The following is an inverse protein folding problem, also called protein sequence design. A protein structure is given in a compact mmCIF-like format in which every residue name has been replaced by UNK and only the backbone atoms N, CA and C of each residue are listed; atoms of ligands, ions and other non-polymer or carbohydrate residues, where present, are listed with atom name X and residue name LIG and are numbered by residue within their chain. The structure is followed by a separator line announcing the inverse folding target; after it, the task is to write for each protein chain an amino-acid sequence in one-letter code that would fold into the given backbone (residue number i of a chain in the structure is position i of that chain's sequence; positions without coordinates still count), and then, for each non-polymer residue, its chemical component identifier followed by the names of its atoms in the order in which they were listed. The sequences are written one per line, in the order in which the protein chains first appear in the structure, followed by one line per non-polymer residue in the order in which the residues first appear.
data_IF_947412736874
#
_entry.id   IF_947412736874
#
_cell.length_a   1.000
_cell.length_b   1.000
_cell.length_c   1.000
_cell.angle_alpha   90.00
_cell.angle_beta   90.00
_cell.angle_gamma   90.00
#
_symmetry.space_group_name_H-M   'P 1'
#
loop_
_entity.id
_entity.type
_entity.pdbx_description
1 polymer ?
#
# COMPACT_ATOMS: atom_id res chain seq x y z
N UNK A 1 9.21 -3.82 8.09
CA UNK A 1 10.15 -4.12 6.89
C UNK A 1 9.35 -4.97 5.44
N UNK A 2 9.34 -4.62 4.23
CA UNK A 2 8.85 -5.02 2.88
C UNK A 2 9.90 -5.62 2.00
N UNK A 3 9.23 -6.71 1.49
CA UNK A 3 10.16 -7.98 0.51
C UNK A 3 10.19 -7.37 -0.74
N UNK A 4 11.23 -6.70 -1.52
CA UNK A 4 10.80 -6.55 -2.89
C UNK A 4 12.18 -6.59 -4.00
N UNK A 5 11.60 -7.19 -5.12
CA UNK A 5 12.90 -7.45 -5.43
C UNK A 5 14.24 -9.09 -5.30
N UNK A 6 13.55 -9.84 -4.20
CA UNK A 6 14.18 -10.76 -3.21
C UNK A 6 14.92 -9.99 -2.13
N UNK A 7 14.85 -8.44 -1.89
CA UNK A 7 15.56 -8.29 -0.41
C UNK A 7 14.61 -7.49 0.27
N UNK A 8 14.59 -7.81 1.72
CA UNK A 8 14.20 -7.09 2.23
C UNK A 8 14.67 -5.34 2.92
N UNK A 9 14.00 -4.53 2.72
CA UNK A 9 13.79 -3.35 3.07
C UNK A 9 13.54 -2.40 4.38
N UNK A 10 14.03 -1.88 4.56
CA UNK A 10 13.13 -1.20 5.85
C UNK A 10 12.05 0.21 4.96
N UNK A 11 11.17 0.12 5.35
CA UNK A 11 9.97 1.26 5.26
C UNK A 11 9.84 2.08 6.34
N UNK A 12 10.15 3.23 6.27
CA UNK A 12 9.73 4.37 7.37
C UNK A 12 8.84 5.35 6.62
N UNK A 13 7.75 5.64 7.18
CA UNK A 13 6.44 6.61 6.68
C UNK A 13 6.18 7.46 7.97
N UNK A 14 5.35 8.79 7.21
CA UNK A 14 5.28 9.46 8.00
C UNK A 14 3.76 9.66 8.12
N UNK A 15 2.76 9.92 8.90
CA UNK A 15 1.28 10.21 8.71
C UNK A 15 0.92 11.65 8.46
N UNK A 16 0.69 12.09 6.98
CA UNK A 16 0.61 12.77 6.77
C UNK A 16 -1.08 13.71 6.65
N UNK A 17 -1.90 12.66 6.77
CA UNK A 17 -3.47 13.23 7.24
C UNK A 17 -4.13 12.09 7.81
N UNK A 18 -4.99 12.33 8.95
CA UNK A 18 -5.49 11.04 9.97
C UNK A 18 -7.32 11.96 10.04
N UNK A 19 -8.05 11.21 9.36
CA UNK A 19 -9.51 11.88 9.75
C UNK A 19 -10.32 10.10 9.82
N UNK A 20 -9.92 9.81 11.38
CA UNK A 20 -10.65 8.94 12.10
C UNK A 20 -12.40 8.58 11.84
N UNK A 21 -13.02 7.81 11.65
CA UNK A 21 -12.41 6.47 11.03
C UNK A 21 -11.92 5.89 9.39
N UNK A 22 -12.42 7.58 8.84
CA UNK A 22 -12.53 7.95 7.45
C UNK A 22 -11.02 7.32 6.53
N UNK A 23 -9.61 8.28 6.81
CA UNK A 23 -8.79 8.33 6.28
C UNK A 23 -7.68 8.22 6.63
N UNK A 24 -6.30 7.80 6.44
CA UNK A 24 -5.38 7.58 6.52
C UNK A 24 -4.36 7.61 5.80
N UNK A 25 -3.58 8.99 5.51
CA UNK A 25 -2.68 8.93 4.40
C UNK A 25 -1.36 9.00 4.87
N UNK A 26 -0.29 8.73 4.09
CA UNK A 26 0.90 8.45 3.95
C UNK A 26 1.71 8.97 3.65
N UNK A 27 3.41 8.79 3.73
CA UNK A 27 4.06 9.55 3.17
C UNK A 27 5.49 8.93 3.29
N UNK A 28 6.06 8.55 2.87
CA UNK A 28 7.33 7.64 2.75
C UNK A 28 8.29 8.16 3.25
N UNK A 29 9.14 8.02 4.45
CA UNK A 29 10.70 8.57 4.43
C UNK A 29 11.96 7.92 4.05
N UNK A 30 11.68 6.39 4.03
CA UNK A 30 12.89 5.33 3.41
C UNK A 30 12.19 4.48 3.31
N UNK A 31 13.09 3.65 2.30
CA UNK A 31 12.61 2.03 1.34
C UNK A 31 12.97 2.23 0.01
N UNK A 32 12.92 1.28 -0.56
CA UNK A 32 13.12 1.19 -1.55
C UNK A 32 13.13 2.30 -3.07
N UNK A 33 11.93 2.92 -3.06
CA UNK A 33 11.21 3.75 -3.72
C UNK A 33 10.60 4.88 -3.14
N UNK A 34 10.40 6.09 -3.27
CA UNK A 34 9.47 7.12 -2.65
C UNK A 34 7.69 6.89 -3.18
N UNK A 35 7.06 6.95 -2.26
CA UNK A 35 5.36 7.10 -2.21
C UNK A 35 4.76 7.30 -1.54
N UNK A 36 3.44 7.95 -1.79
CA UNK A 36 2.63 8.53 -1.37
C UNK A 36 1.21 7.76 -1.30
N UNK A 37 0.61 7.03 -0.22
CA UNK A 37 -0.06 6.35 0.46
C UNK A 37 -1.68 6.91 0.96
N UNK A 38 -2.72 6.17 0.73
CA UNK A 38 -4.05 6.96 1.27
C UNK A 38 -5.00 5.75 1.32
N UNK A 39 -5.48 5.42 2.60
CA UNK A 39 -6.15 4.82 2.38
C UNK A 39 -8.06 5.28 2.94
N UNK A 40 -8.81 5.05 2.19
CA UNK A 40 -9.86 5.93 2.76
C UNK A 40 -11.28 4.15 2.84
N UNK A 41 -11.91 4.97 3.99
CA UNK A 41 -13.03 3.84 4.57
C UNK A 41 -14.38 4.43 3.63
N UNK A 42 -14.97 4.03 3.33
CA UNK A 42 -16.71 4.39 3.24
C UNK A 42 -17.76 3.46 3.23
N UNK A 43 -18.94 3.59 3.84
CA UNK A 43 -19.86 2.51 4.33
C UNK A 43 -20.62 2.68 3.42
N UNK A 44 -21.04 1.30 2.93
CA UNK A 44 -22.10 1.13 1.68
C UNK A 44 -22.96 0.25 2.51
N UNK A 45 -24.20 0.07 2.91
CA UNK A 45 -25.32 -0.34 3.43
C UNK A 45 -24.53 -1.17 4.79
N UNK A 46 -24.69 -2.40 4.58
CA UNK A 46 -24.09 -2.87 5.50
C UNK A 46 -22.17 -3.73 5.44
N UNK A 47 -21.74 -2.88 4.76
CA UNK A 47 -20.34 -2.91 4.54
C UNK A 47 -19.78 -1.84 4.15
N UNK A 48 -18.47 -2.57 4.72
CA UNK A 48 -17.28 -1.17 4.36
C UNK A 48 -16.26 -1.39 3.12
N UNK A 49 -16.12 -0.20 2.19
CA UNK A 49 -15.38 -0.40 1.07
C UNK A 49 -14.19 0.27 1.44
N UNK A 50 -13.11 -0.35 1.58
CA UNK A 50 -11.76 -0.03 2.14
C UNK A 50 -10.61 0.53 0.52
N UNK A 51 -11.09 1.50 0.05
CA UNK A 51 -9.44 1.82 -0.97
C UNK A 51 -8.33 2.46 -0.41
N UNK A 52 -7.41 1.79 -1.24
CA UNK A 52 -5.61 2.18 -0.75
C UNK A 52 -5.24 1.87 -2.09
N UNK A 53 -4.76 3.87 -2.57
CA UNK A 53 -3.95 4.19 -3.44
C UNK A 53 -2.87 4.58 -2.89
N UNK A 54 -1.81 3.97 -3.59
CA UNK A 54 -0.68 4.24 -3.67
C UNK A 54 0.07 4.68 -4.84
N UNK A 55 0.56 6.27 -4.82
CA UNK A 55 1.46 6.72 -5.66
C UNK A 55 2.77 6.52 -5.51
N UNK A 56 3.73 5.70 -6.48
CA UNK A 56 4.86 5.71 -6.44
C UNK A 56 5.55 7.04 -7.29
N UNK A 57 6.22 7.78 -6.71
CA UNK A 57 6.61 8.94 -6.90
C UNK A 57 8.34 8.54 -7.80
N UNK A 58 8.36 9.42 -8.59
CA UNK A 58 9.77 9.15 -9.48
C UNK A 58 10.74 10.66 -9.17
N UNK A 59 10.78 10.56 -7.84
CA UNK A 59 11.54 11.59 -7.63
C UNK A 59 12.88 12.04 -8.01
N UNK A 60 13.43 10.87 -8.98
CA UNK A 60 14.80 11.52 -10.07
C UNK A 60 14.45 10.79 -11.50
N UNK A 61 14.79 11.15 -12.19
CA UNK A 61 15.13 10.73 -13.87
C UNK A 61 15.23 9.16 -14.18
N UNK A 62 16.16 8.91 -13.61
CA UNK A 62 16.29 7.34 -13.05
C UNK A 62 15.45 6.50 -12.53
N UNK A 63 14.41 6.93 -11.74
CA UNK A 63 13.39 6.53 -11.53
C UNK A 63 12.73 6.59 -11.85
N UNK A 64 12.28 7.49 -12.42
CA UNK A 64 11.18 7.60 -14.09
C UNK A 64 11.78 7.32 -15.10
N UNK A 65 12.95 6.93 -15.35
CA UNK A 65 13.38 5.95 -16.64
C UNK A 65 13.06 4.54 -16.18
N UNK A 66 13.37 4.09 -15.15
CA UNK A 66 12.77 2.46 -14.86
C UNK A 66 10.91 2.57 -14.93
N UNK A 67 10.55 3.08 -14.20
CA UNK A 67 9.05 3.16 -14.00
C UNK A 67 8.73 3.55 -15.44
N UNK A 68 9.09 3.76 -16.75
CA UNK A 68 8.96 4.03 -18.13
C UNK A 68 9.05 3.14 -18.81
N UNK A 69 9.74 2.30 -18.26
CA UNK A 69 10.72 1.14 -19.18
C UNK A 69 10.60 0.15 -18.76
N UNK A 70 9.75 -0.51 -17.28
CA UNK A 70 9.27 -1.54 -16.62
C UNK A 70 8.06 -1.28 -16.24
N UNK A 71 7.40 0.03 -15.97
CA UNK A 71 6.06 0.07 -15.06
C UNK A 71 5.23 -0.67 -16.13
N UNK A 72 5.19 -1.12 -17.51
CA UNK A 72 4.25 -1.86 -17.68
C UNK A 72 3.76 -3.66 -17.43
N UNK A 73 4.90 -3.55 -16.44
CA UNK A 73 5.05 -5.06 -16.28
C UNK A 73 4.84 -5.29 -15.03
N UNK A 74 5.26 -4.18 -13.82
CA UNK A 74 5.45 -3.73 -13.21
C UNK A 74 4.07 -3.23 -12.21
N UNK A 75 3.50 -2.42 -12.89
CA UNK A 75 2.06 -2.24 -12.21
C UNK A 75 1.24 -3.21 -12.28
N UNK A 76 1.03 -4.06 -13.33
CA UNK A 76 0.13 -5.31 -12.89
C UNK A 76 0.41 -6.25 -11.43
N UNK A 77 1.74 -6.31 -11.80
CA UNK A 77 2.37 -7.22 -10.71
C UNK A 77 1.81 -7.07 -9.12
N UNK A 78 2.60 -5.14 -8.84
CA UNK A 78 2.61 -4.49 -7.68
C UNK A 78 0.66 -4.19 -7.69
N UNK A 79 0.04 -4.15 -8.31
CA UNK A 79 -2.03 -4.47 -8.31
C UNK A 79 -2.48 -5.67 -8.02
N UNK A 80 -1.77 -6.72 -8.18
CA UNK A 80 -1.82 -8.12 -7.84
C UNK A 80 -1.58 -8.31 -6.36
N UNK A 81 -0.46 -7.97 -6.28
CA UNK A 81 0.24 -7.95 -4.35
C UNK A 81 -0.70 -7.46 -3.66
N UNK A 82 -0.58 -5.84 -3.87
CA UNK A 82 -1.44 -4.95 -3.13
C UNK A 82 -3.13 -5.79 -3.16
N UNK A 83 -3.34 -6.21 -4.15
CA UNK A 83 -5.21 -7.03 -4.11
C UNK A 83 -5.27 -8.10 -2.98
N UNK A 84 -3.60 -8.87 -2.71
CA UNK A 84 -3.44 -10.05 -1.98
C UNK A 84 -3.75 -9.83 -0.66
N UNK A 85 -3.03 -8.12 -0.45
CA UNK A 85 -2.64 -7.95 0.85
C UNK A 85 -3.96 -7.40 1.36
N UNK A 86 -4.82 -6.69 0.51
CA UNK A 86 -6.01 -6.39 1.14
C UNK A 86 -7.36 -7.38 1.01
N UNK A 87 -7.12 -8.57 0.73
CA UNK A 87 -7.73 -9.50 0.56
C UNK A 87 -7.39 -10.50 2.34
N UNK A 88 -6.09 -10.29 2.29
CA UNK A 88 -5.70 -10.89 3.98
C UNK A 88 -5.99 -10.05 4.79
N UNK A 89 -6.33 -8.30 4.72
CA UNK A 89 -6.59 -7.32 5.60
C UNK A 89 -8.04 -7.97 5.99
N UNK A 90 -9.04 -7.78 4.67
CA UNK A 90 -10.33 -8.18 5.20
C UNK A 90 -10.21 -9.99 5.59
N UNK A 91 -9.62 -10.80 5.22
CA UNK A 91 -9.66 -12.51 6.15
C UNK A 91 -9.38 -12.32 7.69
N UNK A 92 -8.44 -10.68 7.72
CA UNK A 92 -8.01 -10.91 9.38
C UNK A 92 -9.55 -10.04 9.94
N UNK A 93 -10.02 -8.93 9.21
CA UNK A 93 -10.92 -8.14 10.26
C UNK A 93 -12.24 -8.80 10.06
N UNK A 94 -12.97 -9.89 9.39
CA UNK A 94 -13.89 -10.91 9.05
C UNK A 94 -13.90 -12.13 10.27
N UNK A 95 -12.16 -12.23 10.55
CA UNK A 95 -12.28 -13.69 11.14
C UNK A 95 -11.05 -12.92 12.41
N UNK A 96 -11.74 -12.00 13.70
CA UNK A 96 -10.61 -11.44 14.26
C UNK A 96 -9.89 -12.77 14.90
N UNK A 97 -10.71 -14.15 14.87
CA UNK A 97 -9.82 -15.12 15.69
C UNK A 97 -8.44 -15.38 15.14
N UNK A 98 -8.03 -15.68 14.07
CA UNK A 98 -7.24 -15.48 12.97
C UNK A 98 -5.96 -14.34 13.29
N UNK A 99 -6.49 -13.47 13.73
CA UNK A 99 -5.21 -12.15 13.87
C UNK A 99 -4.29 -12.53 15.25
N UNK A 100 -5.00 -13.58 15.83
CA UNK A 100 -4.48 -13.50 17.51
C UNK A 100 -3.63 -14.29 17.75
N UNK A 101 -2.93 -15.18 16.64
CA UNK A 101 -2.47 -16.74 16.19
C UNK A 101 -1.25 -16.48 15.51
N UNK A 102 -1.21 -15.35 14.22
CA UNK A 102 -0.04 -14.94 13.61
C UNK A 102 1.15 -14.35 14.10
#
# INVERSE_FOLDING_TARGET
MYTYGGKTHEIAYEITALETPRLMATRSTSGPFPFDSEVSLESIDDTTRITNTLNAKATNWGLGLWFTLFGVMIRPFMARQLQRELMLVKTLLENPEDATRS
#
